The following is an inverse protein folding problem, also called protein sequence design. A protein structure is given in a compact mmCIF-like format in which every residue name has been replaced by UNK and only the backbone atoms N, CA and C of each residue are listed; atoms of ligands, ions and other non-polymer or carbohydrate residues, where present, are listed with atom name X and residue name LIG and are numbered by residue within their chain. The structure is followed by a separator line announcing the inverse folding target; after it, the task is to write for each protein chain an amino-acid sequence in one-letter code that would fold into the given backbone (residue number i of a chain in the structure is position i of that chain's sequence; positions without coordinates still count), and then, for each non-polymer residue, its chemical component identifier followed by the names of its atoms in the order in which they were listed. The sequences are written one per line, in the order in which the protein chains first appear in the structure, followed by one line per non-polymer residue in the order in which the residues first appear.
data_IF_055579103448
#
_entry.id   IF_055579103448
#
_cell.length_a   1.000
_cell.length_b   1.000
_cell.length_c   1.000
_cell.angle_alpha   90.00
_cell.angle_beta   90.00
_cell.angle_gamma   90.00
#
_symmetry.space_group_name_H-M   'P 1'
#
loop_
_entity.id
_entity.type
_entity.pdbx_description
1 polymer ?
#
# COMPACT_ATOMS: atom_id res chain seq x y z
N UNK A 1 -37.45 -1.84 -1.82
CA UNK A 1 -36.95 -1.58 -3.67
C UNK A 1 -35.53 -0.68 -3.33
N UNK A 2 -34.27 -1.04 -3.27
CA UNK A 2 -33.11 -0.40 -3.10
C UNK A 2 -32.15 -1.42 -4.30
N UNK A 3 -32.08 -1.92 -5.21
CA UNK A 3 -31.05 -2.23 -6.19
C UNK A 3 -30.23 -1.92 -7.16
N UNK A 4 -30.69 -0.01 -6.88
CA UNK A 4 -29.86 0.14 -8.41
C UNK A 4 -28.47 0.95 -8.11
N UNK A 5 -28.12 1.26 -6.61
CA UNK A 5 -26.71 2.24 -6.54
C UNK A 5 -25.49 1.31 -6.62
N UNK A 6 -25.46 0.20 -6.70
CA UNK A 6 -24.21 -0.67 -6.69
C UNK A 6 -23.75 -1.17 -7.57
N UNK A 7 -24.53 -0.95 -9.18
CA UNK A 7 -24.39 -1.29 -10.52
C UNK A 7 -23.24 -0.43 -11.40
N UNK A 8 -23.41 1.26 -10.88
CA UNK A 8 -23.69 1.99 -11.01
C UNK A 8 -21.49 2.09 -10.83
N UNK A 9 -21.37 1.91 -9.38
CA UNK A 9 -20.42 2.03 -9.00
C UNK A 9 -19.03 0.84 -9.56
N UNK A 10 -19.66 -0.14 -9.85
CA UNK A 10 -19.01 -1.20 -10.57
C UNK A 10 -18.83 -1.09 -12.01
N UNK A 11 -19.30 -0.37 -12.62
CA UNK A 11 -19.64 -0.16 -14.17
C UNK A 11 -18.28 1.14 -14.22
N UNK A 12 -18.13 1.96 -13.66
CA UNK A 12 -17.20 3.27 -13.28
C UNK A 12 -16.22 3.10 -12.78
N UNK A 13 -15.83 1.63 -11.95
CA UNK A 13 -14.65 0.94 -11.66
C UNK A 13 -14.40 0.13 -12.96
N UNK A 14 -14.93 -0.51 -13.44
CA UNK A 14 -14.76 -0.95 -14.72
C UNK A 14 -13.89 -0.33 -15.84
N UNK A 15 -14.42 1.18 -16.12
CA UNK A 15 -14.70 2.21 -17.23
C UNK A 15 -13.12 3.32 -16.77
N UNK A 16 -12.52 2.98 -15.28
CA UNK A 16 -11.29 3.84 -15.08
C UNK A 16 -10.33 2.60 -15.23
N UNK A 17 -10.65 0.83 -15.25
CA UNK A 17 -9.93 0.48 -15.22
C UNK A 17 -9.45 0.07 -16.45
N UNK A 18 -10.07 -0.12 -17.73
CA UNK A 18 -10.14 0.01 -19.06
C UNK A 18 -9.03 1.28 -19.29
N UNK A 19 -9.36 2.87 -19.16
CA UNK A 19 -8.71 3.94 -19.29
C UNK A 19 -6.99 3.38 -18.82
N UNK A 20 -7.24 3.14 -17.27
CA UNK A 20 -5.74 2.85 -16.99
C UNK A 20 -4.81 2.00 -17.77
N UNK A 21 -5.80 0.56 -18.19
CA UNK A 21 -5.50 -0.35 -18.91
C UNK A 21 -4.86 -0.39 -20.18
N UNK A 22 -5.52 1.15 -20.74
CA UNK A 22 -5.57 1.53 -22.22
C UNK A 22 -4.17 2.22 -22.28
N UNK A 23 -3.45 3.16 -21.15
CA UNK A 23 -2.59 4.17 -21.02
C UNK A 23 -1.58 3.20 -21.06
N UNK A 24 -1.30 2.23 -19.75
CA UNK A 24 -0.40 1.35 -20.01
C UNK A 24 0.26 0.34 -21.11
N UNK A 25 -0.59 0.25 -21.67
CA UNK A 25 -0.75 -0.44 -22.86
C UNK A 25 -0.13 0.38 -24.38
N UNK A 26 -0.17 1.74 -24.09
CA UNK A 26 0.26 2.69 -25.13
C UNK A 26 1.86 3.21 -24.51
N UNK A 27 2.12 2.95 -23.46
CA UNK A 27 3.36 2.99 -22.94
C UNK A 27 4.03 2.03 -22.97
N UNK A 28 3.98 1.71 -24.26
CA UNK A 28 5.22 0.78 -24.76
C UNK A 28 6.60 1.16 -24.98
N UNK A 29 7.46 1.37 -24.18
CA UNK A 29 8.71 1.53 -24.21
C UNK A 29 9.06 1.76 -25.25
N UNK A 30 9.78 3.06 -26.67
CA UNK A 30 10.09 2.61 -27.95
C UNK A 30 11.58 2.02 -27.44
N UNK A 31 11.30 0.72 -27.89
CA UNK A 31 12.61 -0.05 -28.09
C UNK A 31 13.81 0.53 -28.92
N UNK A 32 14.59 0.79 -28.44
CA UNK A 32 15.88 1.35 -28.91
C UNK A 32 16.44 -0.05 -29.43
N UNK A 33 16.50 -0.12 -30.50
CA UNK A 33 17.12 -1.52 -31.23
C UNK A 33 19.14 -1.29 -30.49
N UNK A 34 19.31 -2.59 -30.42
CA UNK A 34 21.08 -2.32 -30.09
C UNK A 34 21.78 -1.38 -30.25
N UNK A 35 21.72 -1.02 -28.37
CA UNK A 35 23.46 -0.70 -28.33
C UNK A 35 24.51 -1.70 -27.89
N UNK A 36 25.21 -2.29 -28.51
CA UNK A 36 26.44 -3.45 -28.58
C UNK A 36 27.47 -2.72 -27.89
N UNK A 37 27.47 -2.84 -26.69
CA UNK A 37 28.57 -2.91 -25.76
C UNK A 37 29.38 -3.75 -25.70
N UNK A 38 30.66 -2.99 -25.79
CA UNK A 38 32.02 -3.41 -25.77
C UNK A 38 32.70 -3.69 -24.73
N UNK A 39 33.85 -4.36 -24.48
CA UNK A 39 34.44 -4.72 -22.98
C UNK A 39 35.53 -3.67 -22.96
N UNK A 40 35.25 -2.46 -22.20
CA UNK A 40 36.20 -1.85 -21.64
C UNK A 40 36.56 -1.48 -20.57
N UNK A 41 37.62 -2.34 -19.99
CA UNK A 41 38.53 -1.83 -18.45
C UNK A 41 38.71 -0.85 -18.30
N UNK A 42 38.66 -1.06 -17.41
CA UNK A 42 38.99 0.21 -15.74
C UNK A 42 37.57 1.10 -15.60
N UNK A 43 37.87 1.63 -14.43
CA UNK A 43 38.84 2.33 -13.62
C UNK A 43 38.38 1.97 -11.56
N UNK A 44 39.56 1.93 -10.75
CA UNK A 44 38.79 2.10 -9.61
C UNK A 44 38.74 3.52 -9.07
N UNK A 45 38.94 3.95 -7.79
CA UNK A 45 38.07 5.30 -7.25
C UNK A 45 36.59 5.57 -7.03
N UNK A 46 36.34 6.24 -6.16
CA UNK A 46 36.91 7.23 -4.70
C UNK A 46 36.18 6.70 -3.90
N UNK A 47 36.69 6.35 -2.83
CA UNK A 47 35.97 6.74 -1.31
C UNK A 47 35.36 8.17 -1.06
N UNK A 48 34.26 7.81 -0.50
CA UNK A 48 33.41 9.43 -0.02
C UNK A 48 34.30 9.34 1.47
N UNK A 49 34.60 10.75 1.09
CA UNK A 49 35.50 11.70 1.88
C UNK A 49 34.42 12.09 3.20
N UNK A 50 34.77 12.41 4.61
CA UNK A 50 34.31 12.10 5.97
C UNK A 50 33.27 13.36 6.42
N UNK A 51 31.66 12.94 6.54
CA UNK A 51 30.99 14.22 6.75
C UNK A 51 31.60 14.60 7.69
N UNK A 52 31.27 16.25 7.87
CA UNK A 52 31.76 17.73 8.99
C UNK A 52 30.74 17.40 9.91
N UNK A 53 30.78 17.39 11.52
CA UNK A 53 29.60 17.74 12.38
C UNK A 53 29.06 18.70 11.91
N UNK A 54 27.88 18.97 12.07
CA UNK A 54 27.05 20.33 11.98
C UNK A 54 27.26 20.77 13.68
N UNK A 55 27.22 22.66 13.05
CA UNK A 55 27.52 23.30 14.18
C UNK A 55 26.15 23.39 15.46
N UNK A 56 26.24 23.66 16.31
CA UNK A 56 25.25 23.20 17.54
C UNK A 56 24.08 24.40 17.60
N UNK A 57 22.77 24.64 17.28
CA UNK A 57 22.15 25.33 17.26
C UNK A 57 21.96 26.26 18.49
N UNK A 58 22.33 27.46 18.76
CA UNK A 58 21.99 28.59 19.35
C UNK A 58 20.62 28.81 20.13
N UNK A 59 20.29 28.29 21.27
CA UNK A 59 18.73 28.90 21.47
C UNK A 59 18.53 30.00 22.03
N UNK A 60 17.48 30.52 21.73
CA UNK A 60 16.84 31.89 21.96
C UNK A 60 16.16 32.20 23.28
N UNK A 61 16.43 33.20 23.16
CA UNK A 61 16.10 33.99 24.23
C UNK A 61 15.16 33.92 25.44
N UNK A 62 14.17 33.67 25.89
CA UNK A 62 12.91 33.71 26.68
C UNK A 62 12.19 34.89 26.74
N UNK A 63 11.34 35.12 25.82
CA UNK A 63 10.91 36.39 25.84
C UNK A 63 10.07 37.06 27.33
N UNK A 64 9.79 38.27 27.40
CA UNK A 64 10.00 39.06 28.32
C UNK A 64 7.72 39.03 28.87
N UNK A 65 7.55 38.34 30.01
CA UNK A 65 6.09 38.33 30.35
C UNK A 65 5.11 39.55 29.88
N UNK A 66 4.17 39.79 29.12
CA UNK A 66 3.27 40.56 29.07
C UNK A 66 2.84 41.17 30.26
N UNK A 67 2.55 42.26 30.34
CA UNK A 67 1.84 43.17 31.46
C UNK A 67 0.13 42.45 31.45
N UNK A 68 -0.13 42.54 32.82
CA UNK A 68 -1.08 42.05 32.56
C UNK A 68 -2.46 43.30 32.29
N UNK A 69 -3.53 43.15 31.49
CA UNK A 69 -4.18 44.08 31.55
C UNK A 69 -5.14 44.46 31.77
N UNK A 70 -5.69 46.01 32.31
CA UNK A 70 -6.43 46.15 33.12
C UNK A 70 -8.17 45.30 33.10
N UNK A 71 -8.55 45.54 33.96
CA UNK A 71 -9.90 44.63 34.01
C UNK A 71 -11.07 46.27 33.40
N UNK A 72 -11.50 45.89 32.10
CA UNK A 72 -12.83 46.41 31.44
C UNK A 72 -13.57 46.73 32.89
N UNK A 73 -14.54 47.82 32.60
CA UNK A 73 -15.34 48.52 34.20
C UNK A 73 -16.57 47.56 33.74
N UNK A 74 -17.50 46.97 34.39
CA UNK A 74 -18.78 46.41 34.16
C UNK A 74 -19.72 46.97 33.30
N UNK A 75 -20.09 45.94 32.15
CA UNK A 75 -21.18 46.30 31.66
C UNK A 75 -22.72 46.88 32.37
N UNK A 76 -23.03 47.71 32.39
CA UNK A 76 -24.34 47.96 32.90
C UNK A 76 -25.54 46.87 32.33
N UNK A 77 -26.21 46.55 33.18
CA UNK A 77 -27.24 45.25 32.93
C UNK A 77 -27.85 45.57 31.59
N UNK A 78 -27.87 44.56 30.65
CA UNK A 78 -28.77 44.55 29.12
C UNK A 78 -30.56 44.57 29.69
N UNK A 79 -30.90 44.97 29.03
CA UNK A 79 -32.61 45.11 29.08
C UNK A 79 -33.01 43.81 29.14
N UNK A 80 -34.26 43.25 29.12
CA UNK A 80 -34.64 41.79 29.33
C UNK A 80 -34.87 41.94 27.62
N UNK A 81 -34.44 41.09 27.09
CA UNK A 81 -35.15 40.25 25.90
C UNK A 81 -36.52 39.51 25.53
N UNK A 82 -37.21 40.48 25.09
CA UNK A 82 -38.11 39.67 24.58
C UNK A 82 -38.49 38.67 23.98
N UNK A 83 -39.17 37.72 24.47
CA UNK A 83 -38.87 36.21 24.35
C UNK A 83 -39.51 36.11 22.91
N UNK A 84 -38.22 35.12 22.49
CA UNK A 84 -38.05 34.45 21.31
C UNK A 84 -39.50 33.56 20.79
N UNK A 85 -40.28 33.59 19.83
CA UNK A 85 -41.24 32.92 19.57
C UNK A 85 -40.48 31.59 19.39
N UNK A 86 -41.08 30.60 19.41
CA UNK A 86 -41.18 28.79 20.11
C UNK A 86 -40.26 28.26 18.56
N UNK A 87 -39.40 28.02 18.60
CA UNK A 87 -38.15 27.64 17.40
C UNK A 87 -39.26 25.97 17.09
N UNK A 88 -39.52 26.05 16.12
CA UNK A 88 -40.08 25.29 15.17
C UNK A 88 -38.85 24.00 15.55
N UNK A 89 -39.84 22.43 15.37
CA UNK A 89 -39.08 21.17 15.56
C UNK A 89 -37.73 21.25 14.55
N UNK A 90 -36.70 21.06 15.47
CA UNK A 90 -35.31 20.87 14.52
C UNK A 90 -35.71 19.54 13.39
N UNK A 91 -35.73 19.62 12.46
CA UNK A 91 -35.33 18.45 11.54
C UNK A 91 -34.31 17.64 11.49
N UNK A 92 -34.78 16.31 12.43
CA UNK A 92 -33.20 15.15 12.68
C UNK A 92 -32.81 15.26 11.39
N UNK A 93 -31.53 15.67 11.98
CA UNK A 93 -30.22 16.09 11.62
C UNK A 93 -29.62 14.37 10.91
N UNK A 94 -29.94 13.81 9.95
CA UNK A 94 -29.63 12.62 9.73
C UNK A 94 -27.94 12.65 9.52
N UNK A 95 -27.70 11.34 10.35
CA UNK A 95 -26.58 11.14 10.29
C UNK A 95 -25.74 11.46 9.04
N UNK A 96 -24.88 11.89 8.52
CA UNK A 96 -24.02 11.93 7.06
C UNK A 96 -23.51 10.52 7.16
N UNK A 97 -23.65 9.52 6.10
CA UNK A 97 -23.10 8.67 5.70
C UNK A 97 -21.50 8.54 6.17
N UNK A 98 -21.58 7.06 7.01
CA UNK A 98 -19.98 7.65 7.33
C UNK A 98 -19.08 7.25 5.85
N UNK A 99 -18.16 8.01 5.29
CA UNK A 99 -17.27 7.85 4.31
C UNK A 99 -16.60 6.57 4.20
N UNK A 100 -17.48 5.43 3.31
CA UNK A 100 -17.20 4.35 2.82
C UNK A 100 -15.63 4.05 2.41
N UNK A 101 -14.96 4.03 3.13
CA UNK A 101 -13.36 3.31 3.07
C UNK A 101 -13.81 1.94 2.00
N UNK A 102 -13.25 2.05 0.69
CA UNK A 102 -13.81 1.05 0.00
C UNK A 102 -12.70 -0.67 0.80
N UNK A 103 -13.51 -1.33 0.91
CA UNK A 103 -12.94 -2.56 0.92
C UNK A 103 -11.82 -3.11 0.34
N UNK A 104 -10.45 -2.47 0.40
CA UNK A 104 -9.15 -2.63 -0.02
C UNK A 104 -8.75 -4.15 -0.66
N UNK A 105 -9.15 -5.32 0.72
CA UNK A 105 -9.32 -6.47 0.79
C UNK A 105 -9.96 -7.41 -0.55
N UNK A 106 -11.50 -6.92 -0.77
CA UNK A 106 -12.29 -7.13 -1.81
C UNK A 106 -11.64 -6.79 -3.11
N UNK A 107 -11.07 -5.64 -2.95
CA UNK A 107 -10.72 -5.36 -4.52
C UNK A 107 -9.15 -6.04 -4.59
N UNK A 108 -8.00 -6.05 -3.76
CA UNK A 108 -7.20 -6.83 -4.54
C UNK A 108 -7.05 -8.60 -4.56
N UNK A 109 -8.47 -9.21 -3.84
CA UNK A 109 -8.89 -10.31 -4.65
C UNK A 109 -9.54 -10.69 -5.70
N UNK A 110 -10.17 -9.55 -6.08
CA UNK A 110 -10.35 -9.41 -7.35
C UNK A 110 -9.54 -9.01 -8.02
N UNK A 111 -8.45 -8.16 -8.03
CA UNK A 111 -7.44 -7.86 -9.30
C UNK A 111 -6.32 -9.38 -9.05
N UNK A 112 -5.86 -9.98 -7.92
CA UNK A 112 -5.29 -11.25 -8.04
C UNK A 112 -6.20 -12.22 -8.83
N UNK A 113 -7.63 -12.24 -8.82
CA UNK A 113 -7.92 -13.39 -9.35
C UNK A 113 -7.88 -12.79 -11.26
N UNK A 114 -8.00 -11.61 -11.61
CA UNK A 114 -7.77 -11.32 -12.44
C UNK A 114 -5.65 -11.51 -13.18
N UNK A 115 -4.91 -11.04 -12.16
CA UNK A 115 -3.73 -11.37 -12.57
C UNK A 115 -3.38 -13.05 -12.76
N UNK A 116 -4.15 -14.50 -11.81
CA UNK A 116 -3.73 -15.41 -12.18
C UNK A 116 -4.23 -16.14 -13.48
N UNK A 117 -5.05 -15.09 -14.10
CA UNK A 117 -5.73 -15.56 -15.64
C UNK A 117 -5.30 -14.83 -16.42
N UNK A 118 -4.11 -13.98 -16.75
CA UNK A 118 -3.55 -13.35 -17.75
C UNK A 118 -1.94 -13.92 -18.00
N UNK A 119 -1.83 -14.45 -19.23
CA UNK A 119 -0.60 -14.78 -19.85
C UNK A 119 0.58 -13.84 -20.06
N UNK A 120 0.11 -12.69 -19.94
CA UNK A 120 1.38 -11.73 -19.65
C UNK A 120 1.76 -11.19 -18.37
N UNK A 121 2.78 -12.36 -18.25
CA UNK A 121 3.68 -11.97 -16.58
C UNK A 121 4.33 -10.33 -16.45
N UNK A 122 4.71 -9.53 -17.39
CA UNK A 122 4.81 -8.17 -17.26
C UNK A 122 3.62 -7.66 -16.60
N UNK A 123 2.82 -8.07 -16.93
CA UNK A 123 1.14 -7.20 -16.25
C UNK A 123 0.60 -7.93 -15.22
N UNK A 124 0.76 -9.05 -14.89
CA UNK A 124 1.12 -9.89 -13.78
C UNK A 124 1.79 -9.46 -12.36
N UNK A 125 3.30 -8.88 -12.80
CA UNK A 125 4.11 -8.05 -12.05
C UNK A 125 3.38 -7.27 -11.66
N UNK A 126 3.14 -5.95 -12.13
CA UNK A 126 2.63 -5.10 -12.65
C UNK A 126 1.38 -4.94 -11.63
N UNK A 127 0.54 -5.74 -11.86
CA UNK A 127 -0.45 -5.74 -11.13
C UNK A 127 -0.17 -6.49 -9.45
N UNK A 128 0.52 -7.57 -9.40
CA UNK A 128 0.88 -7.49 -7.89
C UNK A 128 1.38 -6.37 -7.03
N UNK A 129 2.08 -5.36 -8.27
CA UNK A 129 3.31 -4.37 -7.56
C UNK A 129 2.01 -3.17 -7.17
N UNK A 130 1.00 -2.83 -7.98
CA UNK A 130 -0.21 -2.15 -7.60
C UNK A 130 -1.18 -2.82 -5.81
N UNK A 131 -1.49 -3.99 -6.31
CA UNK A 131 -1.99 -4.32 -4.97
C UNK A 131 -1.34 -4.29 -3.71
N UNK A 132 -0.10 -4.57 -3.89
CA UNK A 132 0.74 -3.95 -2.39
C UNK A 132 0.95 -3.13 -2.05
N UNK A 133 0.70 -1.63 -3.14
CA UNK A 133 0.52 -0.56 -2.17
C UNK A 133 -0.69 -0.20 -1.73
N UNK A 134 -1.53 -1.14 -2.08
CA UNK A 134 -3.05 -0.72 -1.13
C UNK A 134 -3.13 -0.53 0.70
N UNK A 135 -3.53 0.26 0.78
CA UNK A 135 -3.29 0.94 2.74
C UNK A 135 -4.28 -0.60 3.59
N UNK A 136 -2.97 -0.87 4.16
CA UNK A 136 -3.61 -2.24 4.85
C UNK A 136 -3.26 -3.53 4.28
N UNK A 137 -2.74 -3.74 3.22
CA UNK A 137 -2.12 -4.72 2.55
C UNK A 137 -0.77 -5.00 2.68
N UNK A 138 -0.57 -6.30 3.33
CA UNK A 138 0.97 -6.54 3.25
C UNK A 138 1.42 -7.49 2.40
N UNK A 139 2.75 -7.81 1.73
CA UNK A 139 2.95 -8.85 1.03
C UNK A 139 3.93 -9.37 1.94
N UNK A 140 3.59 -10.91 1.27
CA UNK A 140 4.18 -12.06 1.78
C UNK A 140 5.80 -12.36 1.30
N UNK A 141 6.66 -12.12 1.09
CA UNK A 141 7.62 -12.52 0.06
C UNK A 141 9.06 -12.98 0.60
N UNK A 142 8.91 -14.51 1.31
CA UNK A 142 10.21 -14.95 1.88
C UNK A 142 11.37 -15.35 1.04
N UNK A 143 12.33 -15.16 1.81
CA UNK A 143 13.36 -15.26 0.79
C UNK A 143 13.85 -17.02 0.74
N UNK A 144 14.83 -17.40 -0.38
CA UNK A 144 15.32 -18.43 -0.25
C UNK A 144 16.22 -18.72 0.97
N UNK A 145 15.71 -19.80 1.50
CA UNK A 145 16.23 -20.92 2.79
C UNK A 145 15.44 -20.35 4.14
N UNK A 146 14.29 -19.26 4.35
CA UNK A 146 13.51 -19.50 4.73
C UNK A 146 12.82 -20.75 5.07
N UNK A 147 12.26 -20.73 6.39
CA UNK A 147 11.56 -22.17 6.62
C UNK A 147 10.39 -21.95 6.07
N UNK A 148 9.85 -23.12 5.07
CA UNK A 148 8.20 -22.93 5.04
C UNK A 148 6.68 -23.01 5.95
N UNK A 149 6.17 -21.96 5.91
CA UNK A 149 5.26 -22.22 6.99
C UNK A 149 3.63 -22.47 6.02
N UNK A 150 3.19 -23.20 6.55
CA UNK A 150 1.93 -23.40 5.63
C UNK A 150 0.57 -22.92 5.66
N UNK A 151 0.68 -21.89 6.44
CA UNK A 151 -0.42 -21.07 6.76
C UNK A 151 0.12 -19.53 5.77
N UNK A 152 1.13 -19.23 5.45
CA UNK A 152 1.40 -18.37 4.69
C UNK A 152 2.03 -18.63 3.69
N UNK A 153 2.59 -19.64 3.50
CA UNK A 153 2.75 -20.18 1.84
C UNK A 153 2.27 -21.29 1.35
N UNK A 154 2.46 -21.53 -0.45
CA UNK A 154 1.84 -22.89 -0.80
C UNK A 154 2.73 -23.26 -1.67
N UNK A 155 3.18 -23.98 -1.13
CA UNK A 155 4.09 -25.51 -1.74
C UNK A 155 3.27 -25.75 -3.46
N UNK A 156 4.55 -25.26 -4.35
CA UNK A 156 3.73 -25.79 -5.73
C UNK A 156 4.73 -25.97 -6.59
N UNK A 157 6.12 -26.07 -6.40
CA UNK A 157 6.74 -26.34 -7.16
C UNK A 157 8.01 -27.20 -5.80
N UNK A 158 8.75 -28.13 -6.49
CA UNK A 158 10.17 -28.56 -5.85
C UNK A 158 11.43 -28.48 -6.25
N UNK A 159 12.15 -28.19 -5.21
CA UNK A 159 13.85 -27.98 -6.16
C UNK A 159 14.38 -29.07 -4.98
N UNK A 160 15.33 -29.76 -6.02
CA UNK A 160 16.79 -30.30 -5.35
C UNK A 160 17.28 -30.08 -3.87
N UNK A 161 17.45 -30.33 -2.96
CA UNK A 161 17.99 -29.81 -2.10
C UNK A 161 19.74 -30.37 -2.08
N UNK A 162 20.65 -28.69 -1.54
CA UNK A 162 21.90 -28.64 -2.17
C UNK A 162 22.63 -29.61 -0.73
N UNK A 163 21.45 -29.22 0.57
CA UNK A 163 22.22 -29.99 1.67
C UNK A 163 21.31 -30.61 2.32
N UNK A 164 21.06 -32.09 3.20
CA UNK A 164 20.33 -32.22 4.10
C UNK A 164 19.19 -31.64 4.54
N UNK A 165 19.75 -30.81 5.46
CA UNK A 165 18.86 -29.64 6.70
C UNK A 165 18.18 -28.51 5.80
N UNK A 166 18.33 -28.25 4.26
CA UNK A 166 17.69 -27.64 3.63
C UNK A 166 16.49 -28.25 2.82
N UNK A 167 15.59 -28.72 3.85
CA UNK A 167 14.23 -29.78 3.73
C UNK A 167 13.41 -28.83 4.63
N UNK A 168 11.98 -28.83 3.49
CA UNK A 168 11.25 -28.30 4.14
C UNK A 168 11.32 -26.21 4.16
N UNK A 169 12.67 -26.13 3.34
CA UNK A 169 12.71 -24.58 3.61
C UNK A 169 12.52 -24.30 1.89
N UNK A 170 11.95 -22.88 1.62
CA UNK A 170 11.90 -22.00 0.35
C UNK A 170 13.35 -22.15 -0.13
N UNK A 171 12.75 -22.57 -1.34
CA UNK A 171 14.12 -22.91 -2.21
C UNK A 171 13.71 -21.30 -3.24
N UNK A 172 12.66 -21.26 -3.66
CA UNK A 172 12.54 -20.30 -4.45
C UNK A 172 10.81 -19.48 -4.36
N UNK A 173 11.00 -18.56 -4.39
CA UNK A 173 9.75 -17.50 -4.67
C UNK A 173 9.18 -17.06 -5.85
N UNK A 174 7.95 -17.70 -6.21
CA UNK A 174 7.03 -18.01 -7.45
C UNK A 174 6.52 -17.10 -7.76
N UNK A 175 5.77 -16.73 -6.36
CA UNK A 175 4.85 -16.09 -6.74
C UNK A 175 4.61 -14.58 -5.05
N UNK A 176 4.36 -13.77 -5.30
CA UNK A 176 4.26 -12.97 -3.78
C UNK A 176 2.61 -13.59 -3.44
N UNK A 177 2.80 -13.73 -2.21
CA UNK A 177 1.42 -13.90 -1.32
C UNK A 177 1.12 -12.19 -0.91
N UNK A 178 -0.27 -12.00 -0.20
CA UNK A 178 -1.09 -10.81 0.47
C UNK A 178 -1.55 -11.11 1.94
N UNK A 179 -1.79 -10.28 2.28
CA UNK A 179 -2.06 -10.46 4.28
C UNK A 179 -3.11 -9.33 3.86
N UNK A 180 -4.26 -8.98 4.71
CA UNK A 180 -5.13 -8.08 4.12
C UNK A 180 -5.13 -7.25 5.70
N UNK A 181 -5.59 -6.11 6.05
CA UNK A 181 -5.48 -5.12 7.54
C UNK A 181 -5.25 -6.00 8.79
N UNK A 182 -5.94 -7.26 9.03
CA UNK A 182 -6.37 -8.08 10.20
C UNK A 182 -5.47 -8.90 10.12
N UNK A 183 -4.20 -8.87 9.08
CA UNK A 183 -3.60 -10.00 9.02
C UNK A 183 -3.83 -11.34 8.51
N UNK A 184 -5.48 -11.39 7.91
CA UNK A 184 -5.90 -12.51 7.07
C UNK A 184 -5.39 -12.53 5.88
N UNK A 185 -5.02 -14.15 5.83
CA UNK A 185 -4.15 -14.06 4.28
C UNK A 185 -5.04 -14.05 2.94
N UNK A 186 -5.08 -12.84 2.34
CA UNK A 186 -6.15 -12.84 0.87
C UNK A 186 -5.36 -13.86 -0.40
N UNK A 187 -4.08 -13.97 0.17
CA UNK A 187 -3.46 -15.02 -1.19
C UNK A 187 -2.20 -15.57 -0.44
N UNK A 188 -1.97 -17.35 -0.44
CA UNK A 188 -0.57 -17.35 0.46
C UNK A 188 0.79 -16.77 -0.76
N UNK A 189 2.19 -17.16 -0.58
CA UNK A 189 2.84 -16.78 -1.49
C UNK A 189 3.18 -18.68 -1.99
N UNK A 190 3.40 -18.01 -3.44
CA UNK A 190 3.47 -19.28 -4.11
C UNK A 190 5.13 -19.51 -4.24
N UNK A 191 5.77 -21.11 -3.57
CA UNK A 191 6.90 -21.16 -3.22
C UNK A 191 7.34 -22.63 -3.85
N UNK A 192 8.67 -23.04 -4.21
CA UNK A 192 9.13 -24.17 -4.89
C UNK A 192 10.13 -23.78 -3.43
N UNK A 193 9.80 -25.59 -2.97
CA UNK A 193 10.76 -26.11 -1.35
C UNK A 193 11.68 -27.16 -1.31
N UNK A 194 12.56 -27.06 -1.07
CA UNK A 194 13.64 -28.15 -1.29
C UNK A 194 13.06 -29.25 -0.55
N UNK A 195 13.64 -30.02 -1.53
CA UNK A 195 13.05 -31.59 -0.72
C UNK A 195 14.06 -32.63 -1.06
N UNK A 196 14.31 -33.37 -0.53
CA UNK A 196 15.44 -34.74 -0.60
C UNK A 196 14.91 -35.86 -1.34
N UNK A 197 13.71 -35.70 -2.10
CA UNK A 197 13.62 -37.13 -3.08
C UNK A 197 14.66 -37.26 -4.40
N UNK A 198 15.26 -38.36 -3.88
CA UNK A 198 16.26 -38.31 -4.43
C UNK A 198 17.54 -39.06 -4.38
N UNK A 199 17.54 -39.59 -3.36
CA UNK A 199 18.71 -40.67 -2.46
C UNK A 199 18.03 -41.93 -2.67
#
# INVERSE_FOLDING_TARGET
MRTGHGIAVLLRLTAHAQLWLADVLDHRPRHRPNQVDEPGKGARTARPAPTVPAAPTITAAPLAPTAPATPAAPMAPMAPATPAPPTAPAEATRPAPAPLTPDNTGVAKAVLAVADRLANQELVRRLHKAVGGFDGIAVIAPEPGDAFDPLTHRWTDTRKAARRDDHERVAELLAPGFTGPTGTVIRPAQVAVYDNEGE
#
